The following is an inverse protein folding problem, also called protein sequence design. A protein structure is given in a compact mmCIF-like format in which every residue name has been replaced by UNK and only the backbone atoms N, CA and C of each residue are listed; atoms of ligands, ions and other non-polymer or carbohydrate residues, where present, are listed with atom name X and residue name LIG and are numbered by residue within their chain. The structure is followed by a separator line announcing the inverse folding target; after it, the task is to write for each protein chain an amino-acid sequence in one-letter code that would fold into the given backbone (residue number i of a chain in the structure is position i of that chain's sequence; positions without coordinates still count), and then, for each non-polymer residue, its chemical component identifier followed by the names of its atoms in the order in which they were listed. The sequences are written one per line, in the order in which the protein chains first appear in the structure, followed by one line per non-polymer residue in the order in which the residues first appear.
data_IF_105943237241
#
_entry.id   IF_105943237241
#
_cell.length_a   1.000
_cell.length_b   1.000
_cell.length_c   1.000
_cell.angle_alpha   90.00
_cell.angle_beta   90.00
_cell.angle_gamma   90.00
#
_symmetry.space_group_name_H-M   'P 1'
#
loop_
_entity.id
_entity.type
_entity.pdbx_description
1 polymer ?
#
# COMPACT_ATOMS: atom_id res chain seq x y z
N UNK A 1 35.86 1.49 -54.54
CA UNK A 1 37.36 1.78 -53.79
C UNK A 1 37.92 0.04 -53.57
N UNK A 2 39.13 -0.48 -54.22
CA UNK A 2 39.47 -2.10 -54.11
C UNK A 2 39.86 -2.08 -52.94
N UNK A 3 39.41 -3.00 -52.33
CA UNK A 3 40.00 -3.33 -50.79
C UNK A 3 40.40 -4.76 -51.12
N UNK A 4 41.91 -4.85 -51.10
CA UNK A 4 42.89 -5.79 -51.13
C UNK A 4 42.87 -6.55 -49.17
N UNK A 5 42.57 -7.70 -49.25
CA UNK A 5 42.73 -8.30 -48.22
C UNK A 5 44.14 -9.81 -48.43
N UNK A 6 44.86 -9.26 -47.47
CA UNK A 6 46.13 -9.55 -47.02
C UNK A 6 45.61 -9.99 -45.73
N UNK A 7 46.16 -11.42 -45.50
CA UNK A 7 45.79 -12.01 -44.41
C UNK A 7 46.44 -11.46 -43.07
N UNK A 8 45.42 -10.74 -42.27
CA UNK A 8 45.78 -9.97 -40.71
C UNK A 8 45.51 -8.49 -40.75
N UNK A 9 45.62 -7.85 -41.86
CA UNK A 9 45.79 -6.09 -42.25
C UNK A 9 44.84 -5.82 -42.95
N UNK A 10 43.65 -4.54 -42.61
CA UNK A 10 43.14 -4.18 -43.34
C UNK A 10 43.51 -2.61 -43.99
N UNK A 11 43.49 -2.84 -44.95
CA UNK A 11 44.03 -1.48 -45.66
C UNK A 11 43.02 -0.31 -45.84
N UNK A 12 42.45 0.79 -45.35
CA UNK A 12 41.61 1.62 -46.25
C UNK A 12 42.39 2.73 -46.56
N UNK A 13 42.32 3.03 -48.23
CA UNK A 13 42.38 4.07 -49.05
C UNK A 13 41.80 5.17 -48.60
N UNK A 14 42.41 5.95 -48.05
CA UNK A 14 41.48 7.50 -47.52
C UNK A 14 42.77 8.19 -47.45
N UNK A 15 43.02 8.48 -48.76
CA UNK A 15 43.93 9.94 -49.08
C UNK A 15 45.16 9.05 -48.99
N UNK A 16 45.63 7.99 -50.01
CA UNK A 16 47.01 7.74 -50.28
C UNK A 16 47.77 7.35 -49.10
N UNK A 17 47.43 7.24 -47.55
CA UNK A 17 48.45 6.91 -46.84
C UNK A 17 48.05 5.72 -46.65
N UNK A 18 49.26 5.10 -46.10
CA UNK A 18 49.86 3.45 -46.19
C UNK A 18 49.75 3.54 -44.60
N UNK A 19 48.13 2.55 -43.63
CA UNK A 19 48.26 3.05 -41.92
C UNK A 19 48.53 1.30 -41.91
N UNK A 20 49.75 1.02 -41.29
CA UNK A 20 49.51 -0.24 -40.60
C UNK A 20 48.84 -0.28 -38.90
N UNK A 21 48.30 -1.53 -39.07
CA UNK A 21 47.74 -1.75 -37.11
C UNK A 21 47.89 -2.71 -36.54
N UNK A 22 48.51 -2.47 -35.12
CA UNK A 22 48.31 -3.85 -34.46
C UNK A 22 46.81 -3.68 -33.54
N UNK A 23 46.64 -4.76 -32.68
CA UNK A 23 45.22 -4.36 -31.61
C UNK A 23 46.02 -3.93 -30.76
N UNK A 24 45.22 -2.71 -30.38
CA UNK A 24 45.36 -1.84 -29.06
C UNK A 24 46.20 -0.79 -29.20
N UNK A 25 46.56 -0.34 -30.63
CA UNK A 25 47.52 0.64 -30.35
C UNK A 25 46.53 2.06 -30.80
N UNK A 26 45.94 3.66 -30.20
CA UNK A 26 45.28 4.55 -30.28
C UNK A 26 45.85 4.86 -31.84
N UNK A 27 44.63 5.37 -32.63
CA UNK A 27 44.91 5.86 -34.07
C UNK A 27 44.28 7.08 -33.73
N UNK A 28 45.25 8.23 -34.10
CA UNK A 28 44.59 9.22 -34.56
C UNK A 28 44.52 10.08 -36.18
N UNK A 29 43.76 9.96 -36.79
CA UNK A 29 43.53 10.14 -37.65
C UNK A 29 43.05 11.72 -38.27
N UNK A 30 43.50 12.62 -38.94
CA UNK A 30 43.23 13.83 -39.20
C UNK A 30 42.74 13.56 -40.73
N UNK A 31 41.21 14.39 -40.84
CA UNK A 31 40.62 14.61 -41.24
C UNK A 31 41.01 15.49 -42.60
N UNK A 32 40.51 15.77 -43.69
CA UNK A 32 40.85 17.35 -44.45
C UNK A 32 40.54 18.37 -43.83
N UNK A 33 39.60 18.64 -42.64
CA UNK A 33 39.11 19.96 -41.87
C UNK A 33 40.12 20.12 -40.62
N UNK A 34 41.41 19.79 -40.74
CA UNK A 34 42.08 20.12 -39.25
C UNK A 34 42.11 19.55 -38.05
N UNK A 35 40.69 18.68 -37.90
CA UNK A 35 40.11 18.15 -36.98
C UNK A 35 40.72 16.96 -36.39
N UNK A 36 41.78 16.62 -35.30
CA UNK A 36 42.52 15.34 -34.91
C UNK A 36 41.07 14.66 -34.01
N UNK A 37 40.91 13.49 -34.53
CA UNK A 37 40.10 12.36 -34.19
C UNK A 37 40.69 11.51 -33.58
N UNK A 38 40.86 11.15 -32.18
CA UNK A 38 41.44 10.09 -31.62
C UNK A 38 40.24 9.07 -31.62
N UNK A 39 40.38 8.26 -32.97
CA UNK A 39 39.53 7.03 -32.90
C UNK A 39 40.18 5.61 -32.55
N UNK A 40 40.13 5.09 -31.54
CA UNK A 40 40.44 3.90 -31.06
C UNK A 40 40.02 2.57 -31.88
N UNK A 41 40.66 1.88 -32.65
CA UNK A 41 40.19 0.79 -33.89
C UNK A 41 39.57 0.16 -32.82
N UNK A 42 38.35 -0.82 -33.45
CA UNK A 42 37.35 -1.57 -32.61
C UNK A 42 36.65 -0.71 -31.07
N UNK A 43 36.54 0.38 -30.46
CA UNK A 43 36.63 1.27 -29.65
C UNK A 43 34.76 1.08 -29.66
N UNK A 44 34.30 0.88 -28.57
CA UNK A 44 32.59 0.09 -28.19
C UNK A 44 32.42 1.48 -26.88
N UNK A 45 31.05 2.30 -26.49
CA UNK A 45 31.20 2.79 -25.53
C UNK A 45 31.20 1.55 -24.46
N UNK A 46 31.38 2.05 -23.44
CA UNK A 46 31.11 0.83 -22.47
C UNK A 46 30.14 0.79 -22.01
N UNK A 47 29.72 -0.52 -21.17
CA UNK A 47 28.55 -0.43 -20.28
C UNK A 47 27.76 0.51 -19.68
N UNK A 48 26.86 0.41 -19.48
CA UNK A 48 25.89 1.63 -19.13
C UNK A 48 26.43 3.55 -20.04
N UNK A 49 26.76 3.06 -20.88
CA UNK A 49 26.75 4.30 -22.10
C UNK A 49 26.00 4.03 -23.52
N UNK A 50 25.45 5.12 -23.98
CA UNK A 50 25.19 4.92 -25.32
C UNK A 50 26.21 5.72 -26.05
N UNK A 51 26.41 5.95 -27.82
CA UNK A 51 26.67 6.57 -28.16
C UNK A 51 26.57 6.71 -29.99
N UNK A 52 26.99 8.00 -30.91
CA UNK A 52 27.07 7.65 -32.13
C UNK A 52 28.42 6.77 -32.60
N UNK A 53 28.26 5.54 -32.61
CA UNK A 53 29.37 5.04 -33.21
C UNK A 53 29.22 4.25 -34.87
N UNK A 54 30.75 4.73 -35.37
CA UNK A 54 30.88 4.34 -36.85
C UNK A 54 30.93 3.10 -37.23
N UNK A 55 30.50 2.23 -38.15
CA UNK A 55 30.55 1.29 -38.97
C UNK A 55 31.48 1.00 -39.62
N UNK A 56 32.67 0.63 -38.94
CA UNK A 56 34.05 0.86 -40.20
C UNK A 56 33.76 -1.42 -40.64
N UNK A 57 33.65 -1.83 -41.41
CA UNK A 57 33.99 -2.73 -42.09
C UNK A 57 33.25 -3.67 -41.13
N UNK A 58 33.94 -4.96 -40.06
CA UNK A 58 33.09 -5.79 -39.41
C UNK A 58 33.10 -4.73 -37.71
N UNK A 59 33.67 -3.62 -37.23
CA UNK A 59 34.01 -3.28 -36.39
C UNK A 59 33.48 -2.21 -36.02
N UNK A 60 33.05 -1.84 -34.89
CA UNK A 60 32.63 -0.47 -34.38
C UNK A 60 33.96 0.46 -33.80
N UNK A 61 33.75 1.69 -33.90
CA UNK A 61 34.65 3.04 -33.81
C UNK A 61 34.05 3.88 -32.90
N UNK A 62 33.83 4.46 -31.88
CA UNK A 62 33.28 5.31 -31.37
C UNK A 62 34.74 6.26 -30.39
N UNK A 63 34.27 7.44 -30.76
CA UNK A 63 35.25 8.48 -29.86
C UNK A 63 34.71 8.86 -28.59
N UNK A 64 35.64 9.05 -27.78
CA UNK A 64 35.85 8.84 -26.24
C UNK A 64 34.64 10.10 -25.94
N UNK A 65 34.66 11.33 -26.23
CA UNK A 65 33.08 12.80 -26.59
C UNK A 65 32.25 12.04 -26.84
N UNK A 66 31.74 10.76 -27.68
CA UNK A 66 31.04 10.14 -28.28
C UNK A 66 29.76 9.58 -27.23
N UNK A 67 30.13 8.89 -26.62
CA UNK A 67 29.75 8.12 -25.63
C UNK A 67 28.91 9.12 -24.16
N UNK A 68 27.33 8.70 -24.18
CA UNK A 68 26.41 9.26 -23.33
C UNK A 68 26.82 8.34 -22.25
N UNK A 69 26.14 8.88 -20.93
CA UNK A 69 25.45 8.04 -19.96
C UNK A 69 23.95 7.82 -20.41
N UNK A 70 23.58 6.62 -20.23
CA UNK A 70 21.88 6.34 -19.95
C UNK A 70 21.62 7.05 -19.12
N UNK A 71 20.51 7.68 -19.54
CA UNK A 71 19.73 8.54 -18.69
C UNK A 71 18.89 7.23 -17.64
N UNK A 72 18.20 7.98 -16.93
CA UNK A 72 17.49 6.76 -15.48
C UNK A 72 16.37 5.99 -16.28
N UNK A 73 15.81 5.04 -15.76
CA UNK A 73 14.95 4.36 -16.19
C UNK A 73 15.54 3.35 -17.72
N UNK A 74 17.25 3.58 -17.74
CA UNK A 74 17.52 3.11 -19.15
C UNK A 74 18.90 2.48 -18.57
N UNK A 75 18.88 1.44 -19.17
CA UNK A 75 20.43 0.72 -19.26
C UNK A 75 21.37 0.15 -20.35
N UNK A 76 22.35 -0.16 -20.17
CA UNK A 76 23.25 -1.18 -21.46
C UNK A 76 24.25 -1.79 -20.84
N UNK A 77 23.51 -3.32 -21.40
CA UNK A 77 24.55 -4.60 -20.94
C UNK A 77 25.86 -5.14 -21.39
N UNK A 78 25.90 -4.31 -22.56
CA UNK A 78 26.80 -4.42 -23.85
C UNK A 78 27.61 -3.24 -24.05
N UNK A 79 29.16 -3.08 -24.48
CA UNK A 79 29.65 -2.29 -25.32
C UNK A 79 28.62 -1.41 -26.09
N UNK A 80 28.00 -0.32 -25.71
CA UNK A 80 26.74 0.03 -27.35
C UNK A 80 27.43 0.72 -28.16
N UNK A 81 28.77 0.39 -28.45
CA UNK A 81 29.31 0.60 -29.88
C UNK A 81 28.40 0.04 -30.98
N UNK A 82 27.73 -0.70 -30.90
CA UNK A 82 26.73 -1.07 -31.98
C UNK A 82 25.30 -1.19 -31.62
N UNK A 83 24.45 0.15 -30.53
CA UNK A 83 23.20 0.45 -30.74
C UNK A 83 23.08 1.80 -30.44
N UNK A 84 22.40 2.78 -31.07
CA UNK A 84 22.85 4.24 -31.16
C UNK A 84 21.76 4.79 -29.70
N UNK A 85 21.04 4.03 -28.98
CA UNK A 85 20.06 3.80 -28.02
C UNK A 85 20.56 3.08 -26.35
N UNK A 86 19.91 3.82 -25.29
CA UNK A 86 20.13 2.36 -24.48
C UNK A 86 18.78 1.96 -24.36
N UNK A 87 18.44 0.55 -23.63
CA UNK A 87 17.18 0.02 -23.66
C UNK A 87 16.82 0.38 -22.25
N UNK A 88 15.24 0.51 -22.22
CA UNK A 88 14.58 0.78 -21.28
C UNK A 88 14.41 -0.55 -20.30
N UNK A 89 14.65 -0.08 -18.77
CA UNK A 89 14.47 -0.92 -17.73
C UNK A 89 13.11 -1.63 -17.95
N UNK A 90 13.26 -3.49 -18.18
CA UNK A 90 12.02 -4.18 -18.08
C UNK A 90 11.30 -3.95 -17.32
N UNK A 91 10.25 -4.29 -17.00
CA UNK A 91 9.31 -4.48 -16.33
C UNK A 91 9.60 -5.52 -14.73
N UNK A 92 9.28 -4.47 -13.64
CA UNK A 92 10.02 -4.93 -12.31
C UNK A 92 11.11 -4.35 -12.32
N UNK A 93 12.01 -3.77 -12.97
CA UNK A 93 12.95 -3.23 -12.47
C UNK A 93 13.22 -1.65 -13.17
N UNK A 94 14.11 -1.17 -12.00
CA UNK A 94 14.27 0.55 -12.11
C UNK A 94 15.63 0.83 -12.46
N UNK A 95 16.28 2.28 -12.51
CA UNK A 95 17.45 2.81 -12.57
C UNK A 95 17.18 4.17 -12.23
N UNK A 96 17.36 4.79 -11.37
CA UNK A 96 17.65 6.05 -10.27
C UNK A 96 18.83 6.73 -10.86
N UNK A 97 19.49 6.32 -11.38
CA UNK A 97 21.23 6.53 -11.79
C UNK A 97 21.55 6.81 -13.21
N UNK A 98 22.06 7.67 -14.04
CA UNK A 98 22.87 7.82 -15.42
C UNK A 98 23.89 6.90 -15.28
N UNK A 99 23.94 6.21 -16.04
CA UNK A 99 25.34 5.33 -16.64
C UNK A 99 24.85 3.94 -16.32
N UNK A 100 23.72 3.96 -15.78
CA UNK A 100 23.21 2.18 -15.53
C UNK A 100 23.55 0.94 -16.48
N UNK A 101 24.29 0.06 -15.85
CA UNK A 101 24.75 -1.15 -16.84
C UNK A 101 23.60 -2.19 -16.69
N UNK A 102 22.90 -2.53 -15.52
CA UNK A 102 21.45 -3.53 -15.29
C UNK A 102 20.66 -2.82 -14.56
N UNK A 103 19.34 -2.69 -14.72
CA UNK A 103 18.02 -1.98 -14.04
C UNK A 103 18.06 -3.13 -12.98
N UNK A 104 17.74 -2.78 -11.38
CA UNK A 104 17.48 -3.33 -10.31
C UNK A 104 16.66 -3.44 -9.92
N UNK A 105 15.90 -4.55 -9.41
CA UNK A 105 14.52 -5.31 -9.22
C UNK A 105 14.18 -4.46 -7.93
N UNK A 106 12.56 -4.42 -7.69
CA UNK A 106 12.01 -4.40 -6.56
C UNK A 106 11.97 -5.46 -5.75
N UNK A 107 11.97 -5.70 -4.39
CA UNK A 107 11.67 -6.44 -3.32
C UNK A 107 10.03 -6.48 -2.71
N UNK A 108 9.78 -7.68 -2.54
CA UNK A 108 8.34 -7.45 -1.73
C UNK A 108 8.01 -6.58 -1.26
N UNK A 109 7.04 -6.19 -1.36
CA UNK A 109 6.28 -4.56 -0.76
C UNK A 109 6.36 -3.41 -1.37
N UNK A 110 7.27 -3.45 -2.59
CA UNK A 110 7.16 -2.51 -3.38
C UNK A 110 6.71 -2.89 -4.76
N UNK A 111 6.68 -1.50 -5.76
CA UNK A 111 6.67 -1.78 -7.04
C UNK A 111 7.62 -0.86 -7.65
N UNK A 112 7.68 -1.17 -8.84
CA UNK A 112 8.39 0.10 -10.00
C UNK A 112 7.75 1.27 -10.66
N UNK A 113 8.10 2.62 -10.64
CA UNK A 113 7.46 3.91 -11.19
C UNK A 113 8.10 4.63 -11.44
N UNK A 114 7.65 5.24 -12.31
CA UNK A 114 8.40 6.46 -12.82
C UNK A 114 7.96 7.78 -12.40
N UNK A 115 6.88 7.87 -11.40
CA UNK A 115 6.98 9.26 -10.57
C UNK A 115 7.21 9.08 -9.41
N UNK A 116 7.50 9.73 -8.48
CA UNK A 116 8.12 9.69 -6.85
C UNK A 116 6.99 9.66 -6.20
N UNK A 117 6.05 10.20 -6.77
CA UNK A 117 4.65 10.58 -6.08
C UNK A 117 3.35 9.65 -6.46
N UNK A 118 3.88 8.42 -6.65
CA UNK A 118 2.68 7.69 -7.58
C UNK A 118 2.08 7.06 -5.68
N UNK A 119 0.54 7.46 -5.80
CA UNK A 119 0.30 7.08 -4.23
C UNK A 119 -0.95 5.83 -4.87
N UNK A 120 -0.95 5.65 -6.25
CA UNK A 120 -2.38 4.48 -6.49
C UNK A 120 -1.66 2.82 -6.35
N UNK A 121 -0.09 2.84 -6.64
CA UNK A 121 0.21 1.56 -6.48
C UNK A 121 0.23 0.61 -8.05
N UNK A 122 -0.05 1.87 -9.03
CA UNK A 122 -0.01 1.29 -10.06
C UNK A 122 1.02 1.87 -11.39
N UNK A 123 2.61 1.57 -10.98
CA UNK A 123 3.64 1.89 -11.74
C UNK A 123 3.65 1.36 -13.54
N UNK A 124 4.66 1.51 -13.74
CA UNK A 124 5.09 1.48 -15.20
C UNK A 124 5.72 0.34 -15.40
N UNK A 125 5.65 -0.48 -16.86
CA UNK A 125 5.55 -1.90 -17.37
C UNK A 125 6.74 -1.78 -17.75
N UNK A 126 7.40 -0.32 -18.19
CA UNK A 126 9.06 -0.45 -18.69
C UNK A 126 9.66 1.07 -18.08
N UNK A 127 11.04 1.38 -18.51
CA UNK A 127 11.72 2.30 -18.39
C UNK A 127 11.05 3.20 -17.01
N UNK A 128 11.32 2.62 -15.40
CA UNK A 128 11.01 2.83 -14.17
C UNK A 128 12.07 3.51 -13.57
N UNK A 129 12.21 4.52 -12.96
CA UNK A 129 13.04 5.21 -12.50
C UNK A 129 13.61 4.91 -10.72
N UNK A 130 12.10 4.36 -10.10
CA UNK A 130 11.67 4.50 -9.22
C UNK A 130 11.30 2.83 -8.24
N UNK A 131 11.90 2.62 -7.21
CA UNK A 131 10.88 1.38 -6.35
C UNK A 131 10.88 2.19 -5.29
N UNK A 132 9.02 2.19 -4.83
CA UNK A 132 8.26 2.60 -4.03
C UNK A 132 7.28 1.09 -3.41
N UNK A 133 7.83 1.74 -2.02
CA UNK A 133 6.59 1.35 -1.24
C UNK A 133 5.49 0.86 -2.00
N UNK A 134 4.18 -0.31 -1.55
CA UNK A 134 3.13 -0.42 -2.08
C UNK A 134 2.62 0.88 -0.73
N UNK A 135 1.16 1.74 -1.53
CA UNK A 135 0.70 2.22 -0.65
C UNK A 135 -0.44 1.12 0.10
N UNK A 136 -0.59 2.08 1.48
CA UNK A 136 -1.60 1.39 2.84
C UNK A 136 -2.72 1.39 2.20
N UNK A 137 -2.95 -0.12 2.39
CA UNK A 137 -3.89 -0.92 2.12
C UNK A 137 -4.01 -1.59 0.70
N UNK A 138 -2.76 -1.17 0.24
CA UNK A 138 -2.25 -2.44 -1.28
C UNK A 138 -1.03 -3.36 0.06
N UNK A 139 -0.65 -4.16 -1.07
CA UNK A 139 0.33 -5.39 -1.03
C UNK A 139 1.07 -5.65 -2.23
N UNK A 140 2.39 -6.34 -2.27
CA UNK A 140 2.80 -7.07 -3.21
C UNK A 140 3.71 -8.26 -2.78
N UNK A 141 3.39 -9.90 -2.97
CA UNK A 141 4.12 -10.92 -2.89
C UNK A 141 5.04 -10.97 -3.74
N UNK A 142 5.45 -10.46 -4.39
CA UNK A 142 6.36 -11.14 -5.78
C UNK A 142 7.37 -9.61 -5.97
N UNK A 143 8.66 -10.35 -5.97
CA UNK A 143 9.72 -9.44 -6.22
C UNK A 143 9.32 -9.45 -8.59
N UNK A 144 10.21 -8.26 -8.61
CA UNK A 144 9.83 -7.61 -9.66
C UNK A 144 8.33 -7.23 -10.23
N UNK A 145 7.64 -6.69 -9.42
CA UNK A 145 6.80 -6.11 -9.63
C UNK A 145 6.78 -4.76 -10.19
N UNK A 146 5.33 -4.21 -10.96
CA UNK A 146 5.21 -2.61 -11.24
C UNK A 146 3.76 -2.60 -10.95
N UNK A 147 3.53 -3.46 -9.86
CA UNK A 147 1.58 -3.32 -9.52
C UNK A 147 1.37 -3.58 -7.83
N UNK A 148 0.51 -3.00 -6.95
CA UNK A 148 0.22 -3.31 -6.00
C UNK A 148 -1.35 -3.74 -5.76
N UNK A 149 -1.63 -4.85 -5.53
CA UNK A 149 -2.73 -5.49 -5.59
C UNK A 149 -3.82 -4.70 -3.95
N UNK A 150 -4.70 -4.57 -4.29
CA UNK A 150 -5.85 -4.08 -2.76
C UNK A 150 -5.67 -5.26 -1.83
N UNK A 151 -5.86 -5.16 -1.06
CA UNK A 151 -6.54 -6.13 0.15
C UNK A 151 -7.95 -6.06 -0.21
N UNK A 152 -8.35 -7.26 0.42
CA UNK A 152 -9.21 -7.73 0.26
C UNK A 152 -10.22 -7.42 1.63
N UNK A 153 -11.31 -7.34 1.31
CA UNK A 153 -12.60 -7.17 2.86
C UNK A 153 -12.29 -7.38 3.56
N UNK A 154 -12.22 -7.21 5.04
CA UNK A 154 -11.62 -7.74 6.36
C UNK A 154 -10.10 -7.53 6.28
N UNK A 155 -9.29 -7.30 5.75
CA UNK A 155 -8.16 -7.26 5.83
C UNK A 155 -7.69 -5.76 5.52
N UNK A 156 -6.12 -5.55 6.40
CA UNK A 156 -5.52 -4.53 5.76
C UNK A 156 -4.19 -4.37 5.71
N UNK A 157 -3.39 -3.51 5.22
CA UNK A 157 -2.09 -3.89 5.22
C UNK A 157 -1.67 -2.07 5.72
N UNK A 158 -0.25 -2.21 5.85
CA UNK A 158 0.50 -0.99 6.14
C UNK A 158 1.21 -0.77 5.06
N UNK A 159 1.97 0.55 4.50
CA UNK A 159 2.95 0.98 3.98
C UNK A 159 3.65 -0.21 3.43
N UNK A 160 4.08 -0.74 1.75
CA UNK A 160 5.39 -1.51 2.10
C UNK A 160 5.17 -2.92 2.50
N UNK A 161 3.85 -3.34 2.63
CA UNK A 161 3.25 -4.46 3.15
C UNK A 161 3.81 -5.55 2.04
N UNK A 162 4.34 -7.03 2.05
CA UNK A 162 4.54 -7.83 1.48
C UNK A 162 2.77 -8.35 1.40
N UNK A 163 2.11 -7.96 2.11
CA UNK A 163 0.94 -9.25 2.53
C UNK A 163 0.41 -8.41 3.07
N UNK A 164 -1.10 -8.76 3.19
CA UNK A 164 -2.75 -8.46 3.71
C UNK A 164 -2.73 -9.32 4.93
N UNK A 165 -2.71 -8.59 6.04
CA UNK A 165 -3.33 -9.20 7.61
C UNK A 165 -4.68 -8.66 7.91
N UNK A 166 -5.60 -10.04 8.16
CA UNK A 166 -6.35 -9.86 8.87
C UNK A 166 -7.14 -8.88 9.95
N UNK A 167 -8.12 -8.43 10.18
CA UNK A 167 -8.47 -7.43 10.87
C UNK A 167 -8.15 -8.54 12.36
N UNK A 168 -8.40 -7.74 13.31
CA UNK A 168 -8.43 -8.28 14.30
C UNK A 168 -9.94 -7.81 15.34
N UNK A 169 -10.27 -9.16 16.07
CA UNK A 169 -11.21 -9.60 16.76
C UNK A 169 -12.20 -7.92 17.35
N UNK A 170 -13.65 -8.08 16.22
CA UNK A 170 -13.66 -7.04 16.14
C UNK A 170 -13.83 -5.72 15.59
N UNK A 171 -12.90 -5.33 14.79
CA UNK A 171 -12.69 -4.34 13.68
C UNK A 171 -12.91 -5.08 12.43
N UNK A 172 -13.50 -4.60 11.53
CA UNK A 172 -13.41 -4.37 10.17
C UNK A 172 -12.92 -3.78 9.45
N UNK A 173 -12.88 -4.15 7.74
CA UNK A 173 -12.66 -3.20 6.43
C UNK A 173 -13.93 -3.77 5.44
N UNK A 174 -14.69 -3.06 5.39
CA UNK A 174 -15.93 -3.14 4.95
C UNK A 174 -15.79 -3.04 3.26
N UNK A 175 -14.51 -2.27 3.09
CA UNK A 175 -13.82 -2.05 1.44
C UNK A 175 -12.57 -2.40 1.28
N UNK A 176 -12.60 -2.95 -0.09
CA UNK A 176 -10.88 -3.26 -0.61
C UNK A 176 -10.17 -1.97 -0.41
N UNK A 177 -8.72 -2.40 -0.04
CA UNK A 177 -7.89 -1.56 -0.63
C UNK A 177 -8.04 -0.48 0.79
N UNK A 178 -8.67 -0.69 1.96
CA UNK A 178 -8.84 -0.20 2.98
C UNK A 178 -7.33 -0.16 3.98
N UNK A 179 -6.35 0.90 4.58
CA UNK A 179 -5.37 0.75 5.33
C UNK A 179 -5.38 0.44 6.20
N UNK A 180 -6.27 0.34 7.35
CA UNK A 180 -6.92 0.36 8.40
C UNK A 180 -8.38 -0.18 9.14
N UNK A 181 -7.91 -1.20 9.73
CA UNK A 181 -9.23 -1.84 10.83
C UNK A 181 -9.96 -0.91 11.52
N UNK A 182 -11.35 -0.80 11.14
CA UNK A 182 -12.32 0.25 12.66
C UNK A 182 -13.27 -0.54 13.05
N UNK A 183 -13.20 -0.70 14.38
CA UNK A 183 -13.92 -1.10 15.30
C UNK A 183 -15.54 -1.21 14.96
N UNK A 184 -16.14 -2.54 15.44
CA UNK A 184 -17.88 -1.74 14.87
C UNK A 184 -18.15 -1.03 16.37
N UNK A 185 -18.96 -0.16 15.88
CA UNK A 185 -20.06 0.93 16.95
C UNK A 185 -20.69 -0.19 17.30
N UNK A 186 -21.04 0.62 18.96
CA UNK A 186 -21.99 -0.47 19.67
C UNK A 186 -23.25 -0.55 19.57
N UNK A 187 -23.70 -1.87 19.52
CA UNK A 187 -24.60 -2.11 19.09
C UNK A 187 -24.59 -2.91 18.09
N UNK A 188 -23.60 -2.84 17.28
CA UNK A 188 -23.06 -3.56 16.30
C UNK A 188 -21.69 -5.42 16.48
N UNK A 189 -21.86 -6.52 16.37
CA UNK A 189 -20.55 -6.87 16.08
C UNK A 189 -20.09 -7.19 14.54
N UNK A 190 -18.58 -7.65 15.01
CA UNK A 190 -17.86 -8.09 14.00
C UNK A 190 -19.22 -9.73 13.55
N UNK A 191 -18.65 -9.42 12.09
CA UNK A 191 -19.41 -10.79 11.49
C UNK A 191 -18.81 -11.99 11.53
N UNK A 192 -17.35 -12.16 12.07
CA UNK A 192 -16.49 -12.50 12.18
C UNK A 192 -15.60 -12.65 13.26
N UNK A 193 -14.84 -13.31 13.65
CA UNK A 193 -13.76 -13.56 15.01
C UNK A 193 -12.78 -12.65 14.02
N UNK A 194 -12.14 -13.34 13.03
CA UNK A 194 -10.96 -12.37 12.46
C UNK A 194 -11.54 -11.90 10.98
N UNK A 195 -11.04 -11.48 10.50
CA UNK A 195 -10.87 -10.59 9.04
C UNK A 195 -12.63 -10.52 8.89
N UNK A 196 -13.47 -9.64 9.80
CA UNK A 196 -14.55 -9.21 9.19
C UNK A 196 -14.87 -8.20 8.42
N UNK A 197 -15.79 -8.22 7.79
CA UNK A 197 -15.38 -7.22 6.91
C UNK A 197 -17.48 -6.47 6.50
N UNK A 198 -18.12 -6.79 8.03
CA UNK A 198 -19.19 -6.41 8.09
C UNK A 198 -19.58 -6.64 9.51
N UNK A 199 -20.19 -5.22 9.93
CA UNK A 199 -20.82 -4.64 11.51
C UNK A 199 -22.15 -5.17 11.64
N UNK A 200 -22.69 -6.86 12.38
CA UNK A 200 -24.02 -6.65 12.04
C UNK A 200 -24.51 -6.35 13.58
N UNK A 201 -25.79 -5.98 13.39
CA UNK A 201 -26.85 -5.28 14.48
C UNK A 201 -27.09 -6.70 15.09
N UNK A 202 -26.96 -6.22 16.59
CA UNK A 202 -27.32 -6.85 17.78
C UNK A 202 -28.85 -6.89 17.53
N UNK A 203 -29.67 -8.01 17.46
CA UNK A 203 -30.98 -8.15 18.05
C UNK A 203 -31.73 -7.62 18.91
N UNK A 204 -32.47 -7.47 18.91
CA UNK A 204 -33.77 -6.75 20.20
C UNK A 204 -33.50 -7.48 21.17
N UNK A 205 -33.01 -7.53 22.14
CA UNK A 205 -32.71 -7.55 23.57
C UNK A 205 -30.77 -7.15 24.21
N UNK A 206 -30.21 -7.31 22.97
CA UNK A 206 -28.96 -7.60 22.81
C UNK A 206 -27.92 -6.26 22.75
N UNK A 207 -27.05 -6.17 23.28
CA UNK A 207 -26.16 -4.89 23.45
C UNK A 207 -24.78 -5.52 22.76
N UNK A 208 -23.83 -4.62 22.53
CA UNK A 208 -21.92 -4.48 22.11
C UNK A 208 -21.71 -3.23 21.88
N UNK A 209 -20.30 -3.63 23.37
CA UNK A 209 -19.32 -2.55 23.09
C UNK A 209 -18.90 -2.09 21.59
N UNK A 210 -18.02 -1.37 21.64
CA UNK A 210 -17.20 -0.69 20.70
C UNK A 210 -15.89 -2.13 20.49
N UNK A 211 -15.98 -2.17 19.09
CA UNK A 211 -15.20 -3.41 18.82
C UNK A 211 -15.51 -4.86 19.38
N UNK A 212 -16.57 -5.36 19.70
CA UNK A 212 -17.02 -6.33 20.05
C UNK A 212 -17.52 -7.67 19.03
N UNK A 213 -17.41 -8.79 19.37
CA UNK A 213 -17.57 -9.92 18.15
C UNK A 213 -18.78 -10.50 18.51
N UNK A 214 -19.48 -10.40 19.98
CA UNK A 214 -20.15 -10.70 20.50
C UNK A 214 -21.62 -9.92 20.80
N UNK A 215 -22.88 -10.10 20.86
CA UNK A 215 -24.01 -9.51 21.09
C UNK A 215 -24.34 -10.32 22.52
N UNK A 216 -24.32 -9.32 23.84
CA UNK A 216 -24.72 -10.01 25.46
C UNK A 216 -25.92 -8.86 25.63
N UNK A 217 -26.23 -9.54 26.98
CA UNK A 217 -27.45 -8.67 27.70
C UNK A 217 -26.55 -7.99 28.93
N UNK A 218 -27.58 -7.02 29.23
CA UNK A 218 -26.92 -6.49 30.09
C UNK A 218 -26.72 -6.87 31.82
N UNK A 219 -25.38 -7.56 32.78
CA UNK A 219 -25.59 -8.50 33.96
C UNK A 219 -26.71 -7.58 34.73
N UNK A 220 -26.39 -8.13 36.09
CA UNK A 220 -27.46 -7.30 36.94
C UNK A 220 -26.38 -7.00 37.56
N UNK A 221 -27.57 -5.17 37.74
CA UNK A 221 -26.68 -4.18 38.38
C UNK A 221 -27.11 -3.02 37.45
N UNK A 222 -27.22 -3.28 35.97
CA UNK A 222 -27.48 -2.51 34.77
C UNK A 222 -28.50 -2.68 34.40
N UNK A 223 -29.38 -1.34 33.33
CA UNK A 223 -30.36 -1.01 32.57
C UNK A 223 -29.73 -1.24 31.23
N UNK A 224 -30.79 -1.90 30.13
CA UNK A 224 -30.20 -1.35 28.80
C UNK A 224 -31.04 -0.08 28.33
N UNK A 225 -30.71 0.56 27.78
CA UNK A 225 -31.29 1.26 26.67
C UNK A 225 -30.64 1.94 25.48
N UNK A 226 -31.58 1.77 24.35
CA UNK A 226 -30.92 2.16 23.20
C UNK A 226 -30.05 0.21 22.94
N UNK A 227 -28.68 0.54 22.94
CA UNK A 227 -27.48 -0.70 22.39
C UNK A 227 -26.79 0.16 24.07
N UNK A 228 -26.86 0.46 24.54
CA UNK A 228 -25.59 0.70 25.64
C UNK A 228 -26.65 0.29 27.26
N UNK A 229 -25.71 -0.29 28.17
CA UNK A 229 -26.43 -0.46 29.80
C UNK A 229 -25.46 0.45 30.53
N UNK A 230 -26.49 0.97 31.17
CA UNK A 230 -26.35 1.98 32.29
C UNK A 230 -26.58 1.50 33.53
N UNK A 231 -25.45 2.35 34.93
CA UNK A 231 -25.57 1.54 35.89
C UNK A 231 -27.50 1.61 36.34
N UNK A 232 -27.68 0.70 36.97
CA UNK A 232 -29.17 0.75 38.03
C UNK A 232 -28.82 2.02 39.01
N UNK A 233 -30.06 2.99 38.52
CA UNK A 233 -30.77 4.20 39.60
C UNK A 233 -30.32 3.80 40.44
N UNK A 234 -30.11 4.63 41.82
CA UNK A 234 -30.49 4.37 43.07
C UNK A 234 -31.67 4.28 43.05
N UNK A 235 -31.70 3.25 44.49
CA UNK A 235 -33.49 3.27 45.11
C UNK A 235 -34.30 2.18 43.67
N UNK A 236 -33.18 1.75 42.40
CA UNK A 236 -33.82 0.50 41.68
C UNK A 236 -33.08 -0.56 41.87
N UNK A 237 -34.33 -1.59 41.39
CA UNK A 237 -33.37 -3.16 41.54
C UNK A 237 -33.20 -3.44 39.80
N UNK A 238 -32.33 -3.93 38.87
CA UNK A 238 -32.15 -4.65 37.86
C UNK A 238 -31.30 -5.34 37.91
N UNK A 239 -32.32 -6.26 37.78
CA UNK A 239 -32.02 -7.87 37.53
C UNK A 239 -31.43 -7.99 35.99
N UNK A 240 -30.88 -9.31 35.94
CA UNK A 240 -30.50 -9.85 34.79
C UNK A 240 -31.35 -9.24 33.10
N UNK A 241 -30.71 -8.62 32.17
CA UNK A 241 -31.73 -7.95 31.23
C UNK A 241 -33.07 -7.44 31.39
N UNK A 242 -32.63 -6.34 32.62
CA UNK A 242 -33.45 -4.82 32.53
C UNK A 242 -32.75 -4.21 31.53
N UNK A 243 -34.20 -3.77 31.12
CA UNK A 243 -34.68 -2.17 30.32
C UNK A 243 -35.17 -1.17 31.27
N UNK A 244 -34.78 0.14 30.66
CA UNK A 244 -35.36 1.46 31.28
C UNK A 244 -36.66 1.30 31.44
N UNK A 245 -37.72 0.30 30.71
CA UNK A 245 -38.62 0.46 30.76
C UNK A 245 -39.48 -0.52 31.84
N UNK A 246 -38.57 -0.97 32.63
CA UNK A 246 -38.78 -2.02 33.52
C UNK A 246 -38.20 -2.49 34.17
N UNK A 247 -37.38 -1.15 34.67
CA UNK A 247 -36.61 -1.25 35.93
C UNK A 247 -37.73 -1.41 37.72
N UNK A 248 -36.98 -1.71 38.32
CA UNK A 248 -38.42 -2.61 39.66
C UNK A 248 -37.68 -0.81 40.44
N UNK A 249 -38.38 -0.40 40.86
CA UNK A 249 -38.81 0.80 41.94
C UNK A 249 -38.63 -0.15 42.94
N UNK A 250 -37.81 0.55 43.91
CA UNK A 250 -37.78 -0.16 45.09
C UNK A 250 -38.85 0.56 46.60
N UNK A 251 -39.87 -0.43 47.17
CA UNK A 251 -40.63 0.05 48.00
C UNK A 251 -40.54 1.29 48.61
N UNK A 252 -41.34 2.46 48.85
CA UNK A 252 -41.15 4.13 49.27
C UNK A 252 -40.49 5.21 48.32
N UNK A 253 -40.38 4.31 46.95
CA UNK A 253 -39.85 5.28 46.05
C UNK A 253 -40.73 4.94 44.75
N UNK A 254 -40.78 6.06 44.24
CA UNK A 254 -42.12 6.28 42.35
C UNK A 254 -40.72 6.61 41.56
N UNK A 255 -41.58 6.34 40.26
CA UNK A 255 -40.81 6.90 39.56
C UNK A 255 -42.02 7.52 38.33
N UNK A 256 -41.87 8.73 37.53
CA UNK A 256 -42.86 9.59 36.55
C UNK A 256 -43.77 8.51 35.63
N UNK A 257 -42.68 7.75 35.35
CA UNK A 257 -43.21 6.82 33.82
C UNK A 257 -41.62 6.15 33.92
N UNK A 258 -42.04 4.86 32.83
CA UNK A 258 -40.98 3.62 32.85
C UNK A 258 -39.90 4.89 32.00
N UNK A 259 -40.00 5.22 31.17
CA UNK A 259 -38.46 6.13 30.69
C UNK A 259 -37.99 7.29 31.43
N UNK A 260 -38.56 7.45 33.01
CA UNK A 260 -37.78 8.94 33.96
C UNK A 260 -36.51 8.26 34.23
N UNK A 261 -35.68 9.07 34.16
CA UNK A 261 -34.24 9.30 34.99
C UNK A 261 -34.15 9.04 35.90
N UNK A 262 -35.16 9.71 36.60
CA UNK A 262 -34.86 9.60 38.09
C UNK A 262 -35.83 8.67 39.04
N UNK A 263 -35.63 8.18 40.52
CA UNK A 263 -35.90 7.66 41.09
C UNK A 263 -36.45 8.56 42.58
N UNK A 264 -37.61 8.69 42.75
CA UNK A 264 -37.80 9.86 43.91
C UNK A 264 -38.37 9.01 45.19
N UNK A 265 -38.02 9.83 46.20
CA UNK A 265 -38.68 9.23 47.36
C UNK A 265 -40.23 9.70 47.61
N UNK A 266 -41.32 8.78 48.30
CA UNK A 266 -42.70 9.63 48.25
C UNK A 266 -42.47 10.59 50.09
N UNK A 267 -41.66 11.33 50.08
CA UNK A 267 -42.04 12.22 51.24
C UNK A 267 -43.04 12.34 52.32
N UNK A 268 -44.17 12.45 51.67
CA UNK A 268 -45.54 12.57 52.29
C UNK A 268 -46.10 11.41 53.40
N UNK A 269 -46.01 10.43 52.36
CA UNK A 269 -46.64 8.69 53.08
C UNK A 269 -45.54 7.67 52.43
N UNK A 270 -44.25 7.09 52.71
CA UNK A 270 -44.02 6.05 52.45
C UNK A 270 -44.62 4.97 51.83
N UNK A 271 -45.91 4.82 52.29
CA UNK A 271 -47.03 3.61 52.32
C UNK A 271 -47.82 3.82 50.91
N UNK A 272 -47.42 5.21 50.33
CA UNK A 272 -47.89 5.57 49.35
C UNK A 272 -47.73 4.93 48.31
N UNK A 273 -46.13 4.92 48.24
CA UNK A 273 -45.51 4.42 47.11
C UNK A 273 -45.20 3.10 47.34
N UNK A 274 -45.71 1.98 46.85
CA UNK A 274 -45.56 0.09 46.88
C UNK A 274 -44.73 -0.23 45.74
N UNK A 275 -43.75 0.66 44.95
CA UNK A 275 -42.53 0.62 44.09
C UNK A 275 -43.24 -0.63 43.16
N UNK A 276 -42.37 -1.19 42.56
CA UNK A 276 -42.68 -2.58 41.56
C UNK A 276 -42.05 -1.75 39.93
N UNK A 277 -42.95 -2.70 39.20
CA UNK A 277 -41.95 -2.49 37.77
C UNK A 277 -43.57 -1.88 36.97
N UNK A 278 -43.28 -0.79 35.70
CA UNK A 278 -44.25 0.08 34.80
C UNK A 278 -45.43 -1.21 34.31
N UNK A 279 -44.97 -2.39 34.27
CA UNK A 279 -45.32 -3.75 33.30
C UNK A 279 -46.66 -4.59 34.26
N UNK A 280 -46.32 -4.63 35.71
CA UNK A 280 -47.19 -4.80 36.66
C UNK A 280 -47.68 -3.77 37.97
N UNK A 281 -49.48 -3.25 36.96
CA UNK A 281 -50.27 -2.62 37.50
C UNK A 281 -49.73 -1.60 39.50
N UNK A 282 -48.80 -1.14 39.44
CA UNK A 282 -48.32 -0.89 40.63
C UNK A 282 -47.04 0.52 40.77
N UNK A 283 -46.79 0.93 39.65
CA UNK A 283 -45.78 1.78 39.49
C UNK A 283 -45.78 2.87 39.49
N UNK A 284 -47.44 3.12 39.94
CA UNK A 284 -47.93 4.82 40.17
C UNK A 284 -48.69 4.74 41.30
N UNK A 285 -47.72 5.77 42.28
CA UNK A 285 -48.55 6.52 43.65
C UNK A 285 -49.83 6.02 43.45
N UNK A 286 -50.34 5.75 45.10
CA UNK A 286 -51.86 5.36 44.83
C UNK A 286 -52.66 7.23 45.40
N UNK A 287 -53.24 7.30 44.58
CA UNK A 287 -54.06 8.33 45.10
C UNK A 287 -54.42 8.74 46.42
#
# INVERSE_FOLDING_TARGET
ANAIYISGFVMLNISNTLVNYTEGEGVSAQVDDGSMFTHNYGSKCPAGYYGECIKIASFWSCGSSACHPCPPGKYSKASAGAESECSSCPIGTYSNESGTKSCSGCGAGHYVSSDVNDIDGHGVISGATFCLACPAGKYQADELSYYCADCATGKSASEGSANCTACDAGKITASSGTSECSPCKAGTRANKLNGADDCVKCETLYHSHVGSVNCSICVGGYYMEGSDCYECPKNGRCPLNTRKENIIVESGYWRAGPFADQILECTSNPRACLGGNSTLEGGYCRA
#
